data_IF_648623733022
#
_entry.id   IF_648623733022
#
_cell.length_a   1.000
_cell.length_b   1.000
_cell.length_c   1.000
_cell.angle_alpha   90.00
_cell.angle_beta   90.00
_cell.angle_gamma   90.00
#
_symmetry.space_group_name_H-M   'P 1'
#
loop_
_entity.id
_entity.type
_entity.pdbx_description
1 polymer ?
#
# COMPACT_ATOMS: atom_id res chain seq x y z
N UNK A 1 -7.61 -5.12 9.13
CA UNK A 1 -6.65 -5.03 8.48
C UNK A 1 -6.49 -4.03 7.78
N UNK A 2 -5.07 -3.66 6.59
CA UNK A 2 -5.37 -2.65 5.79
C UNK A 2 -5.89 -3.25 4.13
N UNK A 3 -6.57 -1.93 4.18
CA UNK A 3 -6.98 -2.03 2.61
C UNK A 3 -5.95 -1.63 1.58
N UNK A 4 -5.39 -2.34 0.65
CA UNK A 4 -4.40 -1.73 0.01
C UNK A 4 -5.11 -2.02 -1.13
N UNK A 5 -4.96 -1.05 -2.13
CA UNK A 5 -5.41 -0.57 -3.52
C UNK A 5 -3.81 -0.60 -4.51
N UNK A 6 -3.19 -0.74 -5.52
CA UNK A 6 -2.83 -0.28 -6.59
C UNK A 6 -2.77 -0.58 -7.56
N UNK A 7 -2.46 0.47 -8.41
CA UNK A 7 -2.84 0.85 -9.49
C UNK A 7 -1.37 2.03 -10.91
N UNK A 8 -1.61 2.05 -11.69
CA UNK A 8 -1.15 2.72 -12.71
C UNK A 8 -1.42 4.36 -12.23
N UNK A 9 -0.40 5.02 -11.74
CA UNK A 9 -0.98 6.46 -11.69
C UNK A 9 -1.60 7.33 -12.76
N UNK A 10 -1.45 7.09 -13.68
CA UNK A 10 -1.90 7.65 -14.72
C UNK A 10 -2.70 7.61 -15.98
N UNK A 11 -3.18 6.41 -15.80
CA UNK A 11 -4.31 5.29 -16.40
C UNK A 11 -6.15 6.26 -16.72
N UNK A 12 -6.64 6.57 -16.76
CA UNK A 12 -7.86 7.58 -17.17
C UNK A 12 -8.75 6.74 -16.68
N UNK A 13 -8.51 4.89 -17.37
CA UNK A 13 -9.07 3.80 -16.56
C UNK A 13 -8.35 2.94 -15.78
N UNK A 14 -8.57 3.33 -14.32
CA UNK A 14 -7.79 2.79 -13.48
C UNK A 14 -8.00 1.29 -13.22
N UNK A 15 -7.05 0.29 -13.90
CA UNK A 15 -7.21 -1.04 -13.78
C UNK A 15 -6.64 -1.38 -12.36
N UNK A 16 -7.10 -1.69 -11.30
CA UNK A 16 -6.73 -2.40 -9.89
C UNK A 16 -5.81 -3.51 -10.07
N UNK A 17 -4.44 -3.99 -9.57
CA UNK A 17 -4.26 -5.04 -9.57
C UNK A 17 -5.32 -5.63 -8.43
N UNK A 18 -4.82 -7.11 -9.06
CA UNK A 18 -5.28 -8.34 -8.02
C UNK A 18 -3.98 -9.24 -7.40
N UNK A 19 -4.56 -9.52 -5.96
CA UNK A 19 -3.61 -10.33 -5.45
C UNK A 19 -3.46 -11.53 -5.33
N UNK A 20 -2.63 -11.83 -6.86
CA UNK A 20 -2.60 -13.25 -7.37
C UNK A 20 -1.02 -13.63 -6.94
N UNK A 21 -1.02 -14.59 -6.59
CA UNK A 21 0.05 -15.68 -6.04
C UNK A 21 1.43 -16.70 -7.65
N UNK A 22 0.50 -16.68 -8.37
CA UNK A 22 0.72 -16.64 -9.65
C UNK A 22 0.89 -15.58 -10.56
N UNK A 23 0.70 -14.36 -10.31
CA UNK A 23 0.18 -13.42 -10.96
C UNK A 23 1.18 -12.33 -11.25
N UNK A 24 1.78 -11.74 -12.03
CA UNK A 24 2.75 -11.28 -13.03
C UNK A 24 2.60 -9.82 -12.53
N UNK A 25 3.94 -9.07 -12.36
CA UNK A 25 3.90 -7.65 -12.36
C UNK A 25 2.80 -7.26 -10.88
N UNK A 26 1.88 -5.97 -10.96
CA UNK A 26 1.49 -5.17 -10.16
C UNK A 26 0.28 -6.49 -9.13
N UNK A 27 -0.24 -7.49 -9.80
CA UNK A 27 -0.94 -8.67 -8.93
C UNK A 27 -0.04 -9.33 -8.14
N UNK A 28 1.43 -9.58 -8.62
CA UNK A 28 2.44 -10.00 -7.60
C UNK A 28 2.73 -9.41 -6.27
N UNK A 29 2.99 -8.26 -6.80
CA UNK A 29 3.25 -6.97 -5.37
C UNK A 29 1.92 -7.09 -4.48
N UNK A 30 0.60 -6.60 -5.45
CA UNK A 30 -0.38 -6.52 -4.28
C UNK A 30 -0.71 -7.83 -3.58
N UNK A 31 -0.08 -9.10 -4.29
CA UNK A 31 -0.25 -10.19 -3.15
C UNK A 31 0.52 -10.29 -2.14
N UNK A 32 1.99 -9.93 -2.43
CA UNK A 32 3.20 -9.88 -1.66
C UNK A 32 2.81 -9.04 -0.44
N UNK A 33 2.17 -7.97 -0.53
CA UNK A 33 1.73 -6.66 0.71
C UNK A 33 0.68 -7.33 0.90
N UNK A 34 -0.43 -7.90 0.71
CA UNK A 34 -1.17 -8.67 1.83
C UNK A 34 -1.26 -9.43 2.80
N UNK A 35 0.47 -10.37 1.91
CA UNK A 35 0.92 -11.06 2.91
C UNK A 35 1.46 -10.99 4.07
N UNK A 36 2.15 -9.66 3.60
CA UNK A 36 2.91 -8.88 4.61
C UNK A 36 1.87 -8.01 5.93
N UNK A 37 0.97 -7.45 5.17
CA UNK A 37 -0.38 -6.87 6.17
C UNK A 37 -0.94 -7.70 6.77
N UNK A 38 -1.01 -9.22 6.32
CA UNK A 38 -1.57 -9.81 7.38
C UNK A 38 -0.72 -10.53 8.53
N UNK A 39 0.57 -10.26 8.08
CA UNK A 39 1.71 -11.22 9.15
C UNK A 39 2.15 -10.19 9.85
N UNK A 40 1.96 -9.06 9.65
CA UNK A 40 1.75 -7.59 10.58
C UNK A 40 0.62 -7.99 11.66
N UNK A 41 -0.70 -8.21 10.85
CA UNK A 41 -1.84 -8.47 11.88
C UNK A 41 -2.08 -9.31 12.92
N UNK A 42 -0.84 -10.56 12.37
CA UNK A 42 -0.99 -11.44 13.49
C UNK A 42 0.31 -11.09 14.03
N UNK A 43 1.12 -9.71 14.34
CA UNK A 43 1.79 -9.01 15.69
C UNK A 43 3.79 -10.39 15.40
N UNK A 44 3.69 -10.41 14.11
CA UNK A 44 5.23 -10.70 13.47
C UNK A 44 5.71 -9.54 13.82
N UNK A 45 6.86 -9.79 14.28
CA UNK A 45 8.08 -8.04 14.24
C UNK A 45 8.62 -8.05 12.85
N UNK A 46 8.49 -6.60 12.67
CA UNK A 46 9.05 -6.26 11.42
C UNK A 46 9.63 -7.10 10.53
N UNK A 47 11.28 -6.80 11.61
CA UNK A 47 12.06 -7.73 10.99
C UNK A 47 11.77 -9.31 9.79
N UNK A 48 11.04 -9.62 10.58
CA UNK A 48 10.59 -10.70 9.97
C UNK A 48 9.74 -11.13 8.66
N UNK A 49 8.77 -10.24 8.85
CA UNK A 49 7.96 -9.36 7.91
C UNK A 49 8.71 -9.09 6.78
N UNK A 50 9.77 -8.42 6.65
CA UNK A 50 10.92 -7.91 5.64
C UNK A 50 11.24 -8.93 5.15
N UNK A 51 12.09 -9.46 5.62
CA UNK A 51 12.93 -10.91 5.07
C UNK A 51 12.14 -11.77 4.50
N UNK A 52 10.56 -12.12 4.79
CA UNK A 52 9.61 -12.22 3.91
C UNK A 52 9.14 -12.02 3.16
N UNK A 53 8.94 -10.89 2.72
CA UNK A 53 8.34 -10.33 2.05
C UNK A 53 9.68 -10.18 1.03
N UNK A 54 10.85 -9.78 1.57
CA UNK A 54 12.06 -9.80 0.12
C UNK A 54 11.75 -11.06 0.07
N UNK A 55 12.08 -12.18 0.51
CA UNK A 55 12.43 -13.71 -0.06
C UNK A 55 11.09 -13.84 -1.06
N UNK A 56 9.70 -12.94 -0.77
CA UNK A 56 8.97 -13.42 -1.67
C UNK A 56 9.18 -12.99 -3.40
N UNK A 57 9.47 -11.25 -3.33
CA UNK A 57 9.99 -10.61 -4.20
C UNK A 57 11.17 -11.24 -5.11
N UNK A 58 11.58 -12.06 -4.44
CA UNK A 58 13.31 -12.53 -5.31
C UNK A 58 13.01 -13.67 -5.95
N UNK A 59 11.71 -14.74 -5.40
CA UNK A 59 11.25 -15.58 -5.90
C UNK A 59 10.70 -15.37 -7.32
N UNK A 60 9.46 -14.35 -7.31
CA UNK A 60 9.12 -14.11 -9.20
C UNK A 60 10.57 -12.42 -9.13
N UNK A 61 11.31 -12.92 -9.38
CA UNK A 61 11.94 -12.01 -9.86
C UNK A 61 11.84 -10.91 -10.98
N UNK A 62 11.01 -11.61 -11.73
CA UNK A 62 10.36 -10.49 -12.72
C UNK A 62 9.64 -8.94 -12.07
N UNK A 63 9.01 -9.06 -10.96
CA UNK A 63 8.09 -8.51 -10.38
C UNK A 63 9.41 -7.30 -9.45
N UNK A 64 10.50 -7.41 -9.00
CA UNK A 64 11.51 -6.88 -8.28
C UNK A 64 12.30 -6.35 -9.05
N UNK A 65 12.89 -6.70 -10.24
CA UNK A 65 13.88 -6.21 -11.41
C UNK A 65 12.90 -4.86 -12.45
N UNK A 66 11.71 -5.42 -12.56
CA UNK A 66 10.51 -4.45 -13.54
C UNK A 66 10.18 -3.24 -12.81
N UNK A 67 10.29 -3.13 -11.20
CA UNK A 67 9.75 -2.01 -10.75
C UNK A 67 10.66 -1.31 -10.30
N UNK A 68 11.96 -1.21 -10.25
CA UNK A 68 13.17 -0.80 -9.79
C UNK A 68 13.28 -0.41 -7.68
N UNK A 69 12.23 -0.99 -7.36
CA UNK A 69 11.70 -1.46 -5.74
C UNK A 69 13.16 -2.71 -5.09
N UNK A 70 13.96 -1.57 -4.95
CA UNK A 70 14.99 -2.02 -3.66
C UNK A 70 14.63 -1.95 -3.09
N UNK A 71 15.69 -2.72 -1.89
CA UNK A 71 15.63 -3.10 -0.33
C UNK A 71 14.99 -1.83 0.53
N UNK A 72 15.15 -0.69 -0.02
CA UNK A 72 14.90 0.22 1.10
C UNK A 72 13.89 0.92 0.87
N UNK A 73 13.01 0.91 -0.62
CA UNK A 73 11.76 0.63 -0.92
C UNK A 73 10.74 -0.19 -0.27
N UNK A 74 11.22 -1.44 -0.24
CA UNK A 74 10.03 -2.70 0.10
C UNK A 74 10.37 -1.98 2.00
N UNK A 75 11.23 -1.14 2.78
CA UNK A 75 11.37 -1.37 3.60
C UNK A 75 10.35 0.13 4.14
N UNK A 76 10.69 1.21 3.08
CA UNK A 76 9.65 2.33 3.19
C UNK A 76 7.88 1.69 3.35
N UNK A 77 7.96 1.02 2.49
CA UNK A 77 6.57 0.54 2.33
C UNK A 77 6.01 -0.33 3.43
N UNK A 78 6.74 -1.20 3.96
CA UNK A 78 6.47 -2.32 5.38
C UNK A 78 6.23 -1.57 6.51
N UNK A 79 7.09 -0.37 6.55
CA UNK A 79 6.87 0.76 7.87
C UNK A 79 5.48 1.05 7.53
N UNK A 80 5.18 1.89 6.56
CA UNK A 80 3.94 2.67 6.74
C UNK A 80 3.08 1.68 6.54
N UNK A 81 2.78 -0.02 6.36
CA UNK A 81 1.51 -0.82 6.59
C UNK A 81 1.81 -0.90 8.01
N UNK A 82 3.03 -1.05 9.25
CA UNK A 82 3.06 -1.16 10.11
C UNK A 82 2.53 -0.17 10.71
N UNK A 83 2.99 0.94 10.51
CA UNK A 83 2.37 2.24 10.89
C UNK A 83 0.57 2.27 11.02
N UNK A 84 0.11 1.84 9.85
CA UNK A 84 -1.54 1.93 9.69
C UNK A 84 -1.92 1.17 10.75
N UNK A 85 -1.52 -0.32 10.67
CA UNK A 85 -1.89 -1.31 11.71
C UNK A 85 -1.27 -1.03 13.21
N UNK A 86 -0.62 -0.04 13.45
CA UNK A 86 -0.30 0.20 15.14
C UNK A 86 -1.68 1.71 15.05
N UNK A 87 -2.00 2.15 14.24
CA UNK A 87 -3.12 2.93 14.49
C UNK A 87 -2.48 4.64 13.74
N UNK A 88 -1.37 4.50 14.08
CA UNK A 88 -0.07 5.93 13.99
C UNK A 88 -0.92 7.02 12.99
N UNK A 89 -1.47 5.82 11.81
CA UNK A 89 -1.91 7.05 10.34
C UNK A 89 -3.02 6.07 10.13
N UNK A 90 -4.53 7.06 9.74
CA UNK A 90 -5.79 5.95 8.92
C UNK A 90 -5.44 5.64 7.56
N UNK A 91 -4.38 6.59 6.23
CA UNK A 91 -4.07 6.54 5.14
C UNK A 91 -2.79 6.70 5.06
N UNK A 92 -2.38 5.70 3.79
CA UNK A 92 -0.61 6.38 3.01
C UNK A 92 -1.34 6.36 1.68
N UNK A 93 -0.44 6.70 0.64
CA UNK A 93 -0.29 6.68 -0.69
C UNK A 93 1.12 7.00 -1.19
N UNK A 94 1.59 6.09 -1.65
CA UNK A 94 2.88 6.17 -2.38
C UNK A 94 2.84 5.65 -4.22
N UNK A 95 3.60 6.73 -4.71
CA UNK A 95 4.47 6.98 -5.71
C UNK A 95 5.63 6.41 -6.05
N UNK A 96 5.35 5.07 -6.75
CA UNK A 96 6.77 4.47 -7.36
C UNK A 96 6.95 5.17 -8.43
N UNK A 97 8.56 4.83 -9.02
CA UNK A 97 8.39 4.66 -10.51
C UNK A 97 8.10 3.06 -10.71
N UNK A 98 6.97 2.95 -11.75
CA UNK A 98 7.25 1.53 -12.01
C UNK A 98 7.82 1.07 -13.72
N UNK A 99 7.90 0.17 -14.57
CA UNK A 99 8.31 -0.11 -15.42
C UNK A 99 8.25 1.73 -16.67
N UNK A 100 9.81 1.19 -17.25
CA UNK A 100 9.57 2.19 -18.72
C UNK A 100 8.17 2.07 -19.07
N UNK A 101 7.24 0.54 -19.44
CA UNK A 101 6.20 0.60 -20.22
C UNK A 101 5.02 0.72 -18.94
N UNK A 102 5.14 0.77 -18.06
CA UNK A 102 3.80 0.54 -17.33
C UNK A 102 3.90 2.33 -16.54
N UNK A 103 4.49 2.67 -16.49
CA UNK A 103 4.66 4.44 -16.12
C UNK A 103 4.36 4.30 -14.65
N UNK A 104 4.46 5.44 -13.69
CA UNK A 104 4.18 5.23 -12.54
C UNK A 104 3.65 4.60 -11.49
N UNK A 105 3.45 4.19 -10.70
CA UNK A 105 2.48 2.72 -9.81
C UNK A 105 1.76 3.96 -8.55
N UNK A 106 1.16 3.89 -8.55
CA UNK A 106 -0.17 3.98 -7.04
C UNK A 106 -0.32 3.17 -6.05
N UNK A 107 0.35 3.41 -4.87
CA UNK A 107 0.07 2.63 -3.90
C UNK A 107 -0.95 3.09 -2.95
N UNK A 108 -1.86 2.79 -2.68
CA UNK A 108 -2.68 3.48 -1.34
C UNK A 108 -3.53 2.23 0.00
N UNK A 109 -2.88 2.69 0.48
CA UNK A 109 -3.11 1.87 1.82
C UNK A 109 -4.11 2.91 3.02
N UNK A 110 -5.44 1.99 3.41
CA UNK A 110 -6.08 2.62 4.29
C UNK A 110 -6.49 1.64 5.54
N UNK A 111 -6.89 2.30 6.96
CA UNK A 111 -7.51 1.25 7.39
C UNK A 111 -8.63 0.62 7.39
N UNK A 112 -9.36 -0.36 7.81
CA UNK A 112 -10.93 -0.81 7.47
C UNK A 112 -11.72 0.43 8.58
N UNK A 113 -10.79 0.85 9.71
CA UNK A 113 -12.04 2.21 10.25
C UNK A 113 -12.27 3.31 9.25
N UNK A 114 -12.98 2.80 8.21
CA UNK A 114 -13.59 4.43 7.95
C UNK A 114 -14.13 5.20 9.29
N UNK A 115 -13.86 5.93 9.62
CA UNK A 115 -14.20 7.25 10.03
C UNK A 115 -14.94 7.54 8.77
N UNK A 116 -15.99 7.79 8.95
CA UNK A 116 -16.83 8.74 8.17
C UNK A 116 -16.42 10.34 8.81
N UNK A 117 -16.02 10.67 7.57
CA UNK A 117 -16.26 12.44 8.25
C UNK A 117 -17.22 12.85 8.61
N UNK A 118 -17.82 12.74 9.76
CA UNK A 118 -18.66 13.17 10.42
C UNK A 118 -18.71 14.85 10.76
N UNK A 119 -18.92 15.79 11.10
CA UNK A 119 -18.87 16.97 11.46
C UNK A 119 -17.42 17.75 11.41
N UNK A 120 -16.74 17.98 10.13
CA UNK A 120 -16.76 19.77 10.64
C UNK A 120 -18.21 20.64 10.76
N UNK A 121 -18.60 20.38 12.20
CA UNK A 121 -19.09 21.20 13.05
C UNK A 121 -18.04 22.63 13.69
N UNK A 122 -18.12 23.16 12.61
CA UNK A 122 -18.04 25.21 13.10
C UNK A 122 -18.40 26.19 12.09
N UNK A 123 -18.80 27.21 12.49
CA UNK A 123 -19.10 27.65 14.20
C UNK A 123 -19.98 28.72 13.01
N UNK A 124 -21.22 28.81 14.07
CA UNK A 124 -22.32 30.01 13.88
C UNK A 124 -21.12 31.45 13.77
N UNK A 125 -21.41 32.50 12.39
CA UNK A 125 -21.23 33.90 13.42
C UNK A 125 -22.50 34.78 12.54
N UNK A 126 -23.04 35.32 13.27
CA UNK A 126 -24.30 36.40 13.74
C UNK A 126 -24.44 37.10 12.63
N UNK A 127 -25.66 36.96 11.93
CA UNK A 127 -26.25 38.30 11.55
C UNK A 127 -27.52 38.67 12.48
N UNK A 128 -27.32 39.40 13.43
CA UNK A 128 -28.31 39.83 14.04
C UNK A 128 -29.16 41.14 13.42
N UNK A 129 -30.41 41.29 13.35
CA UNK A 129 -31.04 41.84 12.85
C UNK A 129 -31.52 42.61 11.41
#
# INVERSE_FOLDING_TARGET
MAKILISLKESQNKQYAKPIQDGDRLDYLFWCLQKADKALGEKKPLWAVEEIFIKSMEQNSQASKLYNLGPAKYKELLNRLADIQNGKYQSTSMVFKGLLTDGPILIEVQSDNVLVLEDSKEIISDFTI
#
